data_IF_515607462262
#
_entry.id   IF_515607462262
#
_cell.length_a   1.000
_cell.length_b   1.000
_cell.length_c   1.000
_cell.angle_alpha   90.00
_cell.angle_beta   90.00
_cell.angle_gamma   90.00
#
_symmetry.space_group_name_H-M   'P 1'
#
loop_
_entity.id
_entity.type
_entity.pdbx_description
1 polymer ?
#
# COMPACT_ATOMS: atom_id res chain seq x y z
N UNK A 1 25.86 -36.41 -5.68
CA UNK A 1 25.47 -35.27 -6.33
C UNK A 1 23.95 -35.71 -6.45
N UNK A 2 23.10 -34.04 -6.24
CA UNK A 2 22.90 -32.95 -5.31
C UNK A 2 21.77 -32.73 -4.74
N UNK A 3 22.15 -32.72 -3.56
CA UNK A 3 20.85 -32.04 -3.00
C UNK A 3 20.58 -30.64 -3.16
N UNK A 4 19.32 -30.86 -3.87
CA UNK A 4 19.26 -29.32 -4.33
C UNK A 4 17.61 -29.12 -4.65
N UNK A 5 17.32 -29.76 -4.70
CA UNK A 5 15.64 -29.62 -5.48
C UNK A 5 14.57 -29.14 -3.81
N UNK A 6 14.77 -29.11 -2.54
CA UNK A 6 13.96 -28.80 -1.54
C UNK A 6 13.98 -27.08 -1.16
N UNK A 7 15.04 -26.42 -1.69
CA UNK A 7 15.25 -25.52 -0.95
C UNK A 7 14.37 -24.18 -1.89
N UNK A 8 13.42 -24.48 -2.85
CA UNK A 8 12.96 -23.34 -4.08
C UNK A 8 11.27 -23.04 -3.26
N UNK A 9 10.98 -23.64 -1.93
CA UNK A 9 9.51 -23.92 -1.89
C UNK A 9 9.32 -22.40 -0.18
N UNK A 10 10.41 -22.66 0.14
CA UNK A 10 10.64 -22.12 1.73
C UNK A 10 10.12 -20.27 0.77
N UNK A 11 11.31 -20.05 0.41
CA UNK A 11 11.57 -18.18 0.07
C UNK A 11 10.00 -17.74 -0.23
N UNK A 12 9.23 -18.63 -1.43
CA UNK A 12 7.94 -18.62 -1.59
C UNK A 12 7.03 -18.32 -0.39
N UNK A 13 7.00 -19.21 0.19
CA UNK A 13 6.00 -19.23 1.49
C UNK A 13 6.79 -17.75 2.42
N UNK A 14 7.31 -17.71 2.38
CA UNK A 14 7.90 -16.61 3.35
C UNK A 14 8.04 -14.76 2.63
N UNK A 15 7.85 -15.19 1.43
CA UNK A 15 7.67 -13.79 0.64
C UNK A 15 6.09 -13.71 0.51
N UNK A 16 5.55 -14.85 0.55
CA UNK A 16 4.01 -14.67 0.71
C UNK A 16 3.47 -14.48 1.94
N UNK A 17 3.97 -14.60 3.05
CA UNK A 17 3.81 -14.74 3.94
C UNK A 17 4.02 -13.02 5.02
N UNK A 18 5.41 -12.43 4.35
CA UNK A 18 5.28 -11.08 4.62
C UNK A 18 4.60 -10.67 3.84
N UNK A 19 4.52 -10.58 2.49
CA UNK A 19 3.64 -9.77 2.07
C UNK A 19 2.39 -10.03 2.27
N UNK A 20 1.49 -11.07 3.00
CA UNK A 20 -0.01 -11.21 3.27
C UNK A 20 0.52 -10.13 5.24
N UNK A 21 1.64 -10.73 5.86
CA UNK A 21 1.57 -9.86 7.07
C UNK A 21 1.41 -8.42 6.77
N UNK A 22 2.04 -8.27 5.28
CA UNK A 22 1.90 -6.27 5.27
C UNK A 22 0.57 -6.03 5.02
N UNK A 23 -0.31 -6.85 4.13
CA UNK A 23 -1.42 -6.16 3.88
C UNK A 23 -2.30 -6.51 5.21
N UNK A 24 -2.66 -7.32 6.33
CA UNK A 24 -2.66 -7.15 7.39
C UNK A 24 -2.68 -5.95 8.07
N UNK A 25 -1.44 -5.15 8.46
CA UNK A 25 -0.88 -4.45 9.15
C UNK A 25 -2.19 -2.86 8.17
N UNK A 26 -1.52 -3.18 6.66
CA UNK A 26 -2.28 -2.12 5.90
C UNK A 26 -3.83 -2.15 6.35
N UNK A 27 -3.66 -3.06 6.18
CA UNK A 27 -6.17 -3.38 6.58
C UNK A 27 -6.26 -2.84 7.42
N UNK A 28 -5.55 -2.98 8.89
CA UNK A 28 -5.89 -2.56 10.14
C UNK A 28 -5.71 -1.48 10.20
N UNK A 29 -4.40 -0.55 9.78
CA UNK A 29 -4.32 1.17 9.60
C UNK A 29 -5.75 1.40 8.96
N UNK A 30 -6.30 0.87 7.78
CA UNK A 30 -7.23 1.80 6.88
C UNK A 30 -8.70 1.58 7.54
N UNK A 31 -9.28 0.40 8.61
CA UNK A 31 -9.91 0.22 9.25
C UNK A 31 -10.56 0.88 10.22
N UNK A 32 -9.04 1.56 11.20
CA UNK A 32 -9.08 2.08 11.85
C UNK A 32 -9.47 4.09 11.65
N UNK A 33 -9.42 4.21 10.34
CA UNK A 33 -9.40 5.39 9.87
C UNK A 33 -10.59 5.77 9.28
N UNK A 34 -10.99 4.68 8.61
CA UNK A 34 -12.09 4.60 7.16
C UNK A 34 -12.70 3.48 7.51
N UNK A 35 -14.12 3.47 7.24
CA UNK A 35 -15.09 1.79 6.77
C UNK A 35 -14.74 1.48 5.29
N UNK A 36 -14.12 0.50 5.91
CA UNK A 36 -13.70 -0.64 4.49
C UNK A 36 -14.87 -1.37 4.74
N UNK A 37 -15.86 -0.91 2.70
CA UNK A 37 -16.34 -1.59 2.42
C UNK A 37 -16.26 -2.95 2.06
N UNK A 38 -15.16 -2.96 0.81
CA UNK A 38 -14.14 -4.11 0.10
C UNK A 38 -13.10 -3.53 0.03
N UNK A 39 -12.17 -4.61 -0.61
CA UNK A 39 -10.86 -4.48 -0.66
C UNK A 39 -10.34 -5.54 -1.59
N UNK A 40 -9.30 -5.27 -2.54
CA UNK A 40 -8.86 -6.11 -3.53
C UNK A 40 -6.81 -5.77 -3.94
N UNK A 41 -6.55 -7.01 -4.15
CA UNK A 41 -5.23 -6.69 -4.98
C UNK A 41 -5.64 -6.28 -6.63
N UNK A 42 -5.19 -5.38 -6.89
CA UNK A 42 -5.01 -5.05 -8.92
C UNK A 42 -3.78 -4.84 -9.42
N UNK A 43 -3.25 -5.66 -9.75
CA UNK A 43 -1.27 -5.54 -10.03
C UNK A 43 -0.28 -5.76 -9.71
N UNK A 44 -0.56 -5.48 -7.74
CA UNK A 44 0.34 -6.06 -6.93
C UNK A 44 0.17 -4.42 -6.07
N UNK A 45 -1.17 -3.52 -6.48
CA UNK A 45 -1.76 -2.50 -5.46
C UNK A 45 -2.64 -2.42 -4.88
N UNK A 46 -2.52 -2.27 -3.67
CA UNK A 46 -3.94 -2.62 -2.38
C UNK A 46 -5.01 -1.81 -2.65
N UNK A 47 -5.83 -2.31 -2.96
CA UNK A 47 -7.34 -0.93 -3.40
C UNK A 47 -8.40 -1.41 -2.59
N UNK A 48 -8.71 -0.50 -2.10
CA UNK A 48 -9.44 -0.50 -0.73
C UNK A 48 -10.87 0.06 -1.57
N UNK A 49 -11.83 -0.07 -1.37
CA UNK A 49 -13.56 0.74 -1.50
C UNK A 49 -13.55 1.09 -0.14
N UNK A 50 -13.52 2.77 0.67
CA UNK A 50 -14.01 2.81 1.95
C UNK A 50 -15.45 3.80 1.42
N UNK A 51 -16.29 3.63 2.80
CA UNK A 51 -17.35 4.97 3.03
C UNK A 51 -16.16 5.96 3.54
N UNK A 52 -17.02 7.26 3.68
CA UNK A 52 -16.20 8.43 3.87
C UNK A 52 -17.11 9.34 4.71
N UNK A 53 -16.67 9.81 5.34
CA UNK A 53 -17.95 10.74 6.23
C UNK A 53 -17.23 12.23 6.40
N UNK A 54 -18.03 12.77 7.28
CA UNK A 54 -17.78 14.41 7.16
C UNK A 54 -16.51 14.63 7.56
N UNK A 55 -15.60 13.67 8.36
CA UNK A 55 -14.53 14.29 9.02
C UNK A 55 -13.18 13.34 7.92
N UNK A 56 -13.49 12.92 6.77
CA UNK A 56 -12.80 12.15 5.99
C UNK A 56 -11.23 13.02 5.64
N UNK A 57 -11.46 14.34 5.54
CA UNK A 57 -10.00 14.79 5.56
C UNK A 57 -8.92 14.86 6.46
N UNK A 58 -9.71 14.74 7.55
CA UNK A 58 -8.48 14.35 8.66
C UNK A 58 -7.87 13.06 8.77
N UNK A 59 -9.50 12.01 8.51
CA UNK A 59 -8.45 10.85 8.56
C UNK A 59 -7.62 10.41 7.60
N UNK A 60 -7.75 11.01 6.50
CA UNK A 60 -7.10 10.71 5.24
C UNK A 60 -5.68 11.03 5.86
N UNK A 61 -5.10 12.37 6.13
CA UNK A 61 -4.14 13.43 6.67
C UNK A 61 -3.39 12.24 8.09
N UNK A 62 -4.20 11.88 8.68
CA UNK A 62 -3.59 10.97 9.71
C UNK A 62 -3.16 9.49 9.01
N UNK A 63 -3.96 8.92 8.20
CA UNK A 63 -3.84 7.45 7.76
C UNK A 63 -2.47 7.58 6.64
N UNK A 64 -2.13 8.61 6.05
CA UNK A 64 -1.00 9.19 5.11
C UNK A 64 0.12 9.29 5.90
N UNK A 65 0.10 10.13 7.24
CA UNK A 65 1.54 10.14 7.92
C UNK A 65 1.69 8.84 8.19
N UNK A 66 1.27 7.67 8.47
CA UNK A 66 1.39 6.42 9.21
C UNK A 66 1.69 5.80 8.03
N UNK A 67 1.06 5.97 6.54
CA UNK A 67 1.62 4.98 6.22
C UNK A 67 2.95 5.86 5.31
N UNK A 68 3.22 7.01 5.35
CA UNK A 68 4.35 7.49 4.75
C UNK A 68 5.67 7.10 5.26
N UNK A 69 5.68 7.09 7.12
CA UNK A 69 6.48 6.44 7.90
C UNK A 69 7.40 5.15 7.12
N UNK A 70 5.92 3.82 6.61
CA UNK A 70 6.48 3.06 6.27
C UNK A 70 6.83 3.19 4.93
N UNK A 71 6.78 4.35 4.08
CA UNK A 71 7.17 4.09 2.31
C UNK A 71 6.14 4.05 1.39
N UNK A 72 5.04 3.94 1.98
CA UNK A 72 3.33 3.70 1.38
C UNK A 72 2.95 4.94 1.03
N UNK A 73 2.80 5.71 0.08
CA UNK A 73 1.69 6.36 -0.24
C UNK A 73 0.49 6.12 -0.79
N UNK A 74 -1.03 6.87 -0.26
CA UNK A 74 -1.98 6.49 -0.77
C UNK A 74 -2.72 7.27 -2.03
N UNK A 75 -3.27 6.97 -2.41
CA UNK A 75 -4.24 7.68 -3.44
C UNK A 75 -5.71 7.72 -3.17
N UNK A 76 -6.56 8.56 -2.70
CA UNK A 76 -8.01 8.81 -2.28
C UNK A 76 -7.99 9.38 -3.78
N UNK A 77 -9.32 8.63 -4.29
CA UNK A 77 -9.78 8.97 -5.67
C UNK A 77 -11.62 8.67 -5.27
N UNK A 78 -12.26 9.90 -5.78
CA UNK A 78 -13.95 9.61 -5.94
C UNK A 78 -14.23 9.15 -7.49
N UNK A 79 -14.57 7.83 -7.39
CA UNK A 79 -14.83 7.30 -8.61
C UNK A 79 -16.65 7.17 -8.52
N UNK A 80 -17.39 8.26 -9.10
CA UNK A 80 -19.46 8.44 -8.74
C UNK A 80 -19.60 8.75 -7.39
N UNK A 81 -20.10 7.35 -6.57
CA UNK A 81 -20.61 7.39 -5.63
C UNK A 81 -19.82 7.37 -4.34
N UNK A 82 -18.74 6.44 -4.64
CA UNK A 82 -17.82 5.26 -4.23
C UNK A 82 -16.24 5.86 -3.71
N UNK A 83 -15.87 5.98 -2.72
CA UNK A 83 -14.37 6.74 -2.62
C UNK A 83 -13.20 5.11 -2.76
N UNK A 84 -12.52 5.11 -3.55
CA UNK A 84 -11.49 4.72 -3.60
C UNK A 84 -10.13 5.36 -3.31
N UNK A 85 -9.88 4.00 -2.54
CA UNK A 85 -8.04 3.95 -1.88
C UNK A 85 -7.09 3.52 -2.13
N UNK A 86 -6.00 3.83 -3.06
CA UNK A 86 -4.92 2.83 -3.69
C UNK A 86 -3.41 2.90 -2.70
N UNK A 87 -3.31 2.46 -2.35
CA UNK A 87 -2.18 2.08 -1.71
C UNK A 87 -0.45 1.16 -2.44
N UNK A 88 -0.29 2.68 -2.85
CA UNK A 88 1.29 2.53 -3.83
C UNK A 88 2.87 2.03 -2.96
N UNK A 89 3.54 1.70 -3.26
CA UNK A 89 5.07 1.81 -2.93
C UNK A 89 5.48 3.32 -3.64
N UNK A 90 5.89 4.09 -2.85
CA UNK A 90 6.63 5.30 -3.44
C UNK A 90 7.34 5.40 -4.53
N UNK A 91 7.38 5.34 -5.52
CA UNK A 91 8.44 5.82 -6.76
C UNK A 91 9.64 5.95 -6.31
N UNK A 92 10.60 5.29 -6.64
CA UNK A 92 12.41 5.59 -6.50
C UNK A 92 12.70 6.88 -7.05
N UNK A 93 12.72 8.07 -6.49
CA UNK A 93 12.87 9.39 -6.98
C UNK A 93 14.34 9.17 -7.21
N UNK A 94 14.73 9.36 -8.65
CA UNK A 94 16.08 9.28 -9.08
C UNK A 94 16.36 10.34 -8.71
N UNK A 95 17.67 11.08 -7.90
CA UNK A 95 18.43 12.36 -7.40
C UNK A 95 18.32 12.85 -9.12
N UNK A 96 18.15 14.24 -9.42
CA UNK A 96 18.12 14.10 -10.64
C UNK A 96 19.71 15.27 -10.95
N UNK A 97 20.70 14.61 -11.42
CA UNK A 97 22.10 15.71 -11.49
C UNK A 97 21.72 17.02 -12.14
N UNK A 98 21.53 18.57 -11.70
CA UNK A 98 21.26 19.01 -12.57
C UNK A 98 22.75 19.76 -12.14
N UNK A 99 23.10 19.54 -13.71
CA UNK A 99 24.48 19.82 -14.17
C UNK A 99 23.72 21.36 -14.67
N UNK A 100 24.13 22.39 -14.03
CA UNK A 100 23.87 24.29 -14.30
C UNK A 100 25.02 24.13 -15.07
N UNK A 101 25.25 24.67 -16.53
CA UNK A 101 26.35 25.56 -17.02
C UNK A 101 25.90 26.83 -16.64
N UNK A 102 27.37 27.24 -16.00
CA UNK A 102 27.67 28.98 -15.90
C UNK A 102 27.96 29.18 -16.83
#
# INVERSE_FOLDING_TARGET
MSESEEQVDLDKLESAQLEESRIDEIYSLVSAEFQVLDYYMEHGILTFYVQTDKNSKEAFLRLYRNLKSIGLLLLLKKEGEREILRIIKKPPVKKGNVMINL
#
